data_IF_872906820264
#
_entry.id   IF_872906820264
#
_cell.length_a   1.000
_cell.length_b   1.000
_cell.length_c   1.000
_cell.angle_alpha   90.00
_cell.angle_beta   90.00
_cell.angle_gamma   90.00
#
_symmetry.space_group_name_H-M   'P 1'
#
loop_
_entity.id
_entity.type
_entity.pdbx_description
1 polymer ?
#
# COMPACT_ATOMS: atom_id res chain seq x y z
N UNK A 1 21.83 -6.44 -0.56
CA UNK A 1 20.92 -5.36 -1.44
C UNK A 1 20.64 -4.55 -0.07
N UNK A 2 20.37 -3.58 -0.30
CA UNK A 2 19.81 -2.44 0.69
C UNK A 2 18.28 -2.30 0.84
N UNK A 3 17.31 -3.26 1.45
CA UNK A 3 16.42 -3.18 2.05
C UNK A 3 16.25 -1.49 2.11
N UNK A 4 14.51 -1.72 1.79
CA UNK A 4 14.01 -0.48 1.56
C UNK A 4 13.79 -0.25 3.32
N UNK A 5 14.08 0.99 3.82
CA UNK A 5 14.17 1.71 4.97
C UNK A 5 12.23 2.04 5.72
N UNK A 6 12.35 2.07 6.95
CA UNK A 6 11.24 2.72 7.70
C UNK A 6 11.04 4.16 7.11
N UNK A 7 11.73 5.17 6.80
CA UNK A 7 11.43 5.92 6.18
C UNK A 7 11.20 6.21 4.96
N UNK A 8 11.78 5.55 3.85
CA UNK A 8 11.18 5.17 2.47
C UNK A 8 9.98 4.63 2.88
N UNK A 9 9.23 4.02 3.20
CA UNK A 9 8.65 2.93 3.71
C UNK A 9 6.65 4.60 3.91
N UNK A 10 7.54 5.38 4.85
CA UNK A 10 7.02 6.31 5.07
C UNK A 10 6.42 7.13 4.12
N UNK A 11 7.51 7.74 2.96
CA UNK A 11 7.70 8.38 2.33
C UNK A 11 6.73 7.56 1.04
N UNK A 12 6.70 6.64 0.96
CA UNK A 12 5.86 5.74 -0.14
C UNK A 12 4.27 5.62 0.40
N UNK A 13 3.95 5.66 1.20
CA UNK A 13 2.74 5.22 2.27
C UNK A 13 2.06 6.51 2.00
N UNK A 14 2.82 7.86 2.27
CA UNK A 14 2.38 8.99 2.18
C UNK A 14 1.25 9.87 1.17
N UNK A 15 1.66 8.47 0.15
CA UNK A 15 0.92 8.98 -1.19
C UNK A 15 -0.17 8.36 -1.31
N UNK A 16 -0.24 7.12 -0.50
CA UNK A 16 -1.49 6.08 -0.82
C UNK A 16 -2.39 6.63 0.55
N UNK A 17 -2.84 7.53 1.47
CA UNK A 17 -3.45 8.05 2.02
C UNK A 17 -5.45 7.67 1.33
N UNK A 18 -5.76 7.45 2.17
CA UNK A 18 -7.28 7.12 1.73
C UNK A 18 -7.49 5.74 1.13
N UNK A 19 -6.09 4.44 0.30
CA UNK A 19 -5.95 3.45 -0.04
C UNK A 19 -6.33 2.67 1.38
N UNK A 20 -6.96 1.03 0.90
CA UNK A 20 -6.95 0.41 1.63
C UNK A 20 -6.04 -0.65 1.72
N UNK A 21 -5.79 -0.99 2.97
CA UNK A 21 -4.48 -2.11 3.00
C UNK A 21 -4.50 -2.85 3.68
N UNK A 22 -3.90 -4.31 3.89
CA UNK A 22 -3.98 -5.52 4.32
C UNK A 22 -3.06 -5.59 5.59
N UNK A 23 -3.36 -6.17 7.00
CA UNK A 23 -2.36 -5.54 7.73
C UNK A 23 -2.39 -7.21 8.50
N UNK A 24 -1.10 -8.08 8.53
CA UNK A 24 -1.06 -9.06 8.67
C UNK A 24 0.25 -8.51 10.24
N UNK A 25 -0.47 -9.16 11.56
CA UNK A 25 0.08 -8.93 12.93
C UNK A 25 1.23 -9.99 13.08
N UNK A 26 1.95 -9.87 13.90
CA UNK A 26 2.84 -11.15 13.55
C UNK A 26 3.69 -10.89 14.98
N UNK A 27 2.36 -10.70 15.97
CA UNK A 27 2.51 -10.59 17.24
C UNK A 27 1.20 -11.51 18.07
N UNK A 28 0.32 -11.34 17.58
CA UNK A 28 -0.46 -12.13 17.98
C UNK A 28 -1.59 -13.07 16.15
N UNK A 29 -0.76 -13.84 16.11
CA UNK A 29 -1.38 -14.22 14.56
C UNK A 29 -2.49 -14.09 13.68
N UNK A 30 -2.90 -12.86 13.81
CA UNK A 30 -3.91 -11.92 13.04
C UNK A 30 -3.84 -11.50 11.89
N UNK A 31 -4.13 -12.30 11.16
CA UNK A 31 -3.59 -12.50 9.48
C UNK A 31 -5.02 -11.71 8.55
N UNK A 32 -4.55 -10.87 7.62
CA UNK A 32 -5.68 -10.25 6.76
C UNK A 32 -6.57 -9.33 7.47
N UNK A 33 -6.16 -8.64 8.58
CA UNK A 33 -6.85 -7.66 8.45
C UNK A 33 -7.05 -6.33 7.64
N UNK A 34 -7.99 -5.59 7.45
CA UNK A 34 -8.83 -4.77 6.49
C UNK A 34 -8.05 -3.88 7.01
N UNK A 35 -8.22 -2.34 6.57
CA UNK A 35 -8.12 -0.87 7.52
C UNK A 35 -7.88 0.63 6.25
N UNK A 36 -8.22 1.15 6.50
CA UNK A 36 -7.54 2.33 5.32
C UNK A 36 -6.79 3.26 6.01
N UNK A 37 -6.03 3.25 5.32
CA UNK A 37 -4.84 4.47 5.82
C UNK A 37 -5.25 6.02 5.82
N UNK A 38 -5.26 6.38 6.87
CA UNK A 38 -5.40 7.85 6.66
C UNK A 38 -4.34 8.70 7.70
N UNK A 39 -3.39 8.61 7.32
CA UNK A 39 -2.08 9.64 7.65
C UNK A 39 -0.94 8.88 8.23
N UNK A 40 0.16 9.68 8.59
CA UNK A 40 1.48 9.26 8.80
C UNK A 40 1.99 10.20 9.54
N UNK A 41 2.75 9.81 10.43
CA UNK A 41 3.86 10.38 11.15
C UNK A 41 5.72 9.85 10.69
N UNK A 42 6.36 10.44 11.16
CA UNK A 42 8.11 10.18 11.35
C UNK A 42 7.85 8.90 11.46
N UNK A 43 7.74 7.82 12.17
CA UNK A 43 7.48 6.52 12.33
C UNK A 43 6.69 5.45 12.48
N UNK A 44 5.73 6.16 12.26
CA UNK A 44 4.14 5.32 12.31
C UNK A 44 2.82 5.62 11.11
N UNK A 45 2.36 4.64 10.70
CA UNK A 45 1.30 4.53 10.16
C UNK A 45 -0.07 4.94 10.93
N UNK A 46 -1.04 5.80 10.27
CA UNK A 46 -2.62 6.06 11.32
C UNK A 46 -3.61 5.07 10.10
N UNK A 47 -4.31 4.12 10.62
CA UNK A 47 -5.00 3.25 10.10
C UNK A 47 -6.11 3.03 10.99
N UNK A 48 -7.04 3.57 10.10
CA UNK A 48 -8.80 3.07 10.36
C UNK A 48 -8.91 1.33 10.38
N UNK A 49 -9.17 0.87 11.21
CA UNK A 49 -9.53 -0.84 11.53
C UNK A 49 -10.60 -0.58 12.04
N UNK A 50 -12.11 -0.88 11.15
CA UNK A 50 -13.10 -1.13 11.64
C UNK A 50 -14.13 0.13 12.60
N UNK A 51 -13.36 1.43 11.72
CA UNK A 51 -13.43 2.57 12.69
C UNK A 51 -13.02 2.89 14.17
N UNK A 52 -12.34 1.85 13.92
CA UNK A 52 -11.06 2.50 15.28
C UNK A 52 -10.03 3.00 14.39
N UNK A 53 -9.30 4.31 14.94
CA UNK A 53 -8.14 4.84 13.90
C UNK A 53 -6.53 4.44 15.62
N UNK A 54 -5.80 3.18 14.64
CA UNK A 54 -4.61 2.49 15.06
C UNK A 54 -3.06 3.29 14.55
N UNK A 55 -3.02 3.48 15.34
CA UNK A 55 -1.21 3.83 14.96
C UNK A 55 -0.36 2.61 15.24
N UNK A 56 0.57 2.38 13.61
CA UNK A 56 0.85 0.94 13.67
C UNK A 56 2.49 1.52 13.33
N UNK A 57 3.20 1.47 14.59
CA UNK A 57 4.84 1.67 14.08
C UNK A 57 5.51 1.09 13.16
N UNK A 58 6.46 1.63 12.62
CA UNK A 58 7.11 1.07 11.52
C UNK A 58 8.52 1.46 11.92
N UNK A 59 9.48 0.21 12.09
CA UNK A 59 10.84 0.47 12.26
C UNK A 59 11.79 -1.01 11.23
N UNK A 60 13.49 0.17 11.00
CA UNK A 60 14.25 -0.99 10.14
C UNK A 60 14.42 -2.34 11.63
N UNK A 61 14.51 -2.13 12.68
CA UNK A 61 15.26 -2.69 13.70
C UNK A 61 14.41 -4.05 14.05
N UNK A 62 12.40 -3.92 14.30
CA UNK A 62 11.64 -5.08 14.96
C UNK A 62 10.49 -3.87 13.74
N UNK A 63 9.87 -5.60 13.02
CA UNK A 63 8.86 -5.69 12.50
C UNK A 63 7.47 -6.45 13.44
N UNK A 64 6.51 -5.44 13.63
CA UNK A 64 5.64 -5.89 14.49
C UNK A 64 4.62 -6.06 13.54
N UNK A 65 4.06 -5.44 12.51
CA UNK A 65 3.19 -6.13 11.90
C UNK A 65 3.22 -5.84 9.95
N UNK A 66 3.06 -6.34 8.68
CA UNK A 66 3.25 -6.71 7.64
C UNK A 66 2.21 -5.88 7.45
N UNK A 67 2.39 -4.86 6.34
CA UNK A 67 1.52 -3.82 6.29
C UNK A 67 1.53 -3.41 4.77
N UNK A 68 0.45 -3.96 3.68
CA UNK A 68 0.64 -3.56 2.25
C UNK A 68 -0.91 -3.21 1.92
N UNK A 69 -0.52 -2.55 0.98
CA UNK A 69 -1.25 -1.88 -0.27
C UNK A 69 -1.79 -2.53 -0.59
N UNK A 70 -3.66 -2.31 -0.62
CA UNK A 70 -4.46 -3.12 -1.71
C UNK A 70 -4.47 -2.65 -2.84
N UNK A 71 -3.90 -2.62 -3.69
CA UNK A 71 -3.61 -1.83 -5.46
C UNK A 71 -4.20 -2.66 -5.81
N UNK A 72 -4.78 -2.15 -7.24
CA UNK A 72 -5.31 -3.18 -8.39
C UNK A 72 -3.96 -3.37 -8.70
N UNK A 73 -3.88 -4.97 -9.15
CA UNK A 73 -2.60 -5.26 -10.20
C UNK A 73 -3.02 -4.41 -11.73
N UNK A 74 -1.59 -4.62 -11.79
CA UNK A 74 -1.02 -3.31 -13.13
C UNK A 74 -2.07 -4.15 -14.29
N UNK A 75 -3.38 -4.46 -14.53
CA UNK A 75 -3.86 -4.74 -15.87
C UNK A 75 -4.07 -3.80 -16.69
N UNK A 76 -3.68 -3.76 -17.74
CA UNK A 76 -3.22 -2.99 -19.10
C UNK A 76 -4.21 -1.87 -18.96
N UNK A 77 -3.64 -0.60 -18.87
CA UNK A 77 -3.93 0.51 -18.75
C UNK A 77 -4.77 0.59 -20.18
N UNK A 78 -6.25 0.68 -19.94
CA UNK A 78 -6.96 0.98 -21.32
C UNK A 78 -6.71 1.77 -21.78
N UNK A 79 -6.70 2.49 -23.33
CA UNK A 79 -6.64 3.50 -23.40
C UNK A 79 -7.71 4.55 -23.39
N UNK A 80 -8.73 4.57 -22.82
CA UNK A 80 -9.45 4.99 -21.96
C UNK A 80 -8.69 6.17 -20.80
N UNK A 81 -8.08 4.91 -19.91
CA UNK A 81 -7.69 5.58 -18.66
C UNK A 81 -6.33 6.37 -19.07
N UNK A 82 -5.33 5.96 -19.97
CA UNK A 82 -4.27 6.66 -20.65
C UNK A 82 -4.92 8.10 -21.01
N UNK A 83 -5.90 7.98 -22.46
CA UNK A 83 -6.01 9.18 -22.68
C UNK A 83 -6.92 9.95 -21.73
N UNK A 84 -7.55 9.66 -20.58
CA UNK A 84 -7.76 10.33 -19.65
C UNK A 84 -6.81 11.02 -18.54
N UNK A 85 -5.94 10.23 -18.21
CA UNK A 85 -4.62 10.57 -17.84
C UNK A 85 -3.78 11.66 -18.34
N UNK A 86 -3.95 11.56 -19.64
CA UNK A 86 -3.07 12.69 -20.74
C UNK A 86 -3.46 13.75 -21.23
N UNK A 87 -4.98 13.78 -20.70
CA UNK A 87 -6.07 14.95 -20.95
C UNK A 87 -6.02 16.12 -19.79
N UNK A 88 -5.24 15.21 -18.58
CA UNK A 88 -5.05 16.00 -17.13
C UNK A 88 -4.12 17.38 -17.90
N UNK A 89 -4.49 18.35 -16.97
CA UNK A 89 -4.38 19.70 -17.43
C UNK A 89 -2.71 19.81 -16.67
N UNK A 90 -2.03 19.25 -16.03
CA UNK A 90 -0.78 19.00 -15.43
C UNK A 90 -0.34 17.78 -15.73
N UNK A 91 0.65 17.68 -16.01
CA UNK A 91 1.67 16.18 -16.02
C UNK A 91 2.03 15.67 -14.33
N UNK A 92 1.52 16.29 -13.42
CA UNK A 92 2.01 16.00 -11.88
C UNK A 92 0.35 15.41 -11.40
N UNK A 93 -0.19 15.52 -12.55
CA UNK A 93 -1.78 14.94 -11.98
C UNK A 93 -1.88 13.55 -12.72
N UNK A 94 -1.05 12.97 -12.91
CA UNK A 94 -1.28 11.73 -13.91
C UNK A 94 -1.04 10.88 -12.94
N UNK A 95 -0.36 10.97 -11.62
CA UNK A 95 0.23 10.00 -11.04
C UNK A 95 -0.73 9.92 -9.59
N UNK A 96 -1.17 10.94 -9.65
CA UNK A 96 -2.52 11.05 -8.42
C UNK A 96 -3.88 10.40 -9.24
N UNK A 97 -3.90 10.63 -10.01
CA UNK A 97 -5.04 9.83 -11.33
C UNK A 97 -5.06 8.17 -10.82
N UNK A 98 -3.74 8.06 -11.13
CA UNK A 98 -3.12 6.39 -11.09
C UNK A 98 -3.46 6.03 -9.85
N UNK A 99 -3.22 6.86 -9.01
CA UNK A 99 -3.32 6.18 -7.27
C UNK A 99 -4.77 6.53 -6.93
N UNK A 100 -5.68 7.48 -7.09
CA UNK A 100 -7.09 7.13 -6.98
C UNK A 100 -7.79 5.95 -7.14
N UNK A 101 -7.41 5.69 -8.51
CA UNK A 101 -7.89 4.64 -9.19
C UNK A 101 -7.69 3.13 -8.61
N UNK A 102 -6.18 3.67 -7.96
CA UNK A 102 -5.80 1.94 -6.58
C UNK A 102 -4.49 1.49 -7.59
N UNK A 103 -3.74 1.97 -8.64
CA UNK A 103 -3.15 1.61 -9.58
C UNK A 103 -2.02 1.52 -8.89
N UNK A 104 -1.08 0.20 -8.76
CA UNK A 104 0.59 0.10 -8.66
C UNK A 104 1.24 1.10 -9.80
N UNK A 105 2.00 2.09 -9.36
CA UNK A 105 2.90 2.97 -10.02
C UNK A 105 4.59 2.94 -9.67
N UNK A 106 5.17 3.34 -10.61
CA UNK A 106 6.54 3.61 -9.80
C UNK A 106 6.80 4.34 -8.82
N UNK A 107 7.50 3.70 -7.70
CA UNK A 107 7.84 5.05 -6.74
C UNK A 107 9.61 5.56 -7.15
N UNK A 108 8.59 7.09 -6.41
CA UNK A 108 9.74 7.99 -6.33
C UNK A 108 10.20 8.31 -4.99
N UNK A 109 11.53 8.74 -4.29
CA UNK A 109 11.84 8.47 -2.85
C UNK A 109 12.65 9.73 -3.06
N UNK A 110 13.58 9.87 -3.46
CA UNK A 110 14.42 11.17 -3.70
C UNK A 110 15.91 10.94 -4.80
N UNK A 111 16.11 12.07 -5.50
CA UNK A 111 17.31 11.50 -6.87
C UNK A 111 18.18 10.44 -6.27
N UNK A 112 18.32 9.95 -7.19
CA UNK A 112 19.70 9.13 -7.02
C UNK A 112 19.19 7.60 -5.98
N UNK A 113 18.33 7.69 -5.58
CA UNK A 113 17.82 6.82 -4.22
C UNK A 113 17.41 5.07 -5.61
N UNK A 114 18.65 4.23 -4.74
CA UNK A 114 18.24 2.73 -5.53
C UNK A 114 16.73 2.39 -5.67
N UNK A 115 15.98 2.48 -5.41
CA UNK A 115 14.31 2.26 -5.06
C UNK A 115 13.87 2.90 -5.90
N UNK A 116 13.77 3.88 -6.72
CA UNK A 116 13.37 4.95 -7.57
C UNK A 116 13.03 3.81 -9.38
N UNK A 117 11.75 4.30 -9.36
CA UNK A 117 11.32 3.26 -10.37
C UNK A 117 10.83 2.13 -10.50
N UNK A 118 10.92 1.85 -9.34
CA UNK A 118 10.24 -0.24 -8.61
C UNK A 118 8.53 0.30 -8.35
N UNK A 119 8.16 -0.58 -8.46
CA UNK A 119 6.78 -0.61 -8.33
C UNK A 119 6.66 -0.80 -6.78
N UNK A 120 5.37 -0.85 -6.28
CA UNK A 120 5.35 -1.06 -4.66
C UNK A 120 5.08 -2.33 -4.68
N UNK A 121 4.78 -3.36 -5.73
CA UNK A 121 4.55 -4.29 -4.95
C UNK A 121 6.14 -4.99 -5.42
N UNK A 122 7.18 -4.45 -6.02
CA UNK A 122 8.66 -5.03 -6.03
C UNK A 122 9.26 -4.48 -4.79
N UNK A 123 8.60 -3.51 -4.02
CA UNK A 123 9.06 -3.47 -2.92
C UNK A 123 8.52 -4.27 -1.66
N UNK A 124 7.60 -5.15 -2.37
CA UNK A 124 6.97 -6.06 -1.10
C UNK A 124 6.08 -4.66 -0.24
N UNK A 125 5.77 -4.02 -0.62
CA UNK A 125 4.23 -3.30 -0.19
C UNK A 125 3.35 -2.97 -0.60
N UNK A 126 2.59 -3.80 -1.48
CA UNK A 126 1.01 -4.02 -2.18
C UNK A 126 1.13 -5.63 -2.00
N UNK A 127 -0.51 -5.63 -2.28
CA UNK A 127 -1.04 -6.99 -2.21
C UNK A 127 -2.53 -6.39 -3.27
N UNK A 128 -2.40 -7.59 -4.34
CA UNK A 128 -3.37 -7.42 -5.27
C UNK A 128 -5.07 -8.52 -5.02
N UNK A 129 -4.61 -9.10 -4.12
CA UNK A 129 -5.81 -10.10 -3.37
C UNK A 129 -6.68 -8.70 -3.63
N UNK A 130 -7.82 -9.44 -3.92
CA UNK A 130 -9.63 -8.52 -3.62
C UNK A 130 -9.88 -8.66 -2.77
N UNK A 131 -10.76 -7.93 -1.98
CA UNK A 131 -11.76 -7.99 -0.74
C UNK A 131 -12.21 -9.55 -0.42
N UNK A 132 -13.03 -10.01 -1.60
CA UNK A 132 -13.12 -11.34 -1.65
C UNK A 132 -12.09 -12.57 -1.58
N UNK A 133 -11.01 -12.52 -1.73
CA UNK A 133 -9.83 -13.56 -1.68
C UNK A 133 -9.41 -13.09 -0.33
N UNK A 134 -9.40 -12.04 -0.17
CA UNK A 134 -9.25 -11.51 1.68
C UNK A 134 -10.08 -12.10 2.32
N UNK A 135 -11.25 -12.04 2.24
CA UNK A 135 -12.53 -12.67 3.14
C UNK A 135 -12.39 -14.08 2.73
N UNK A 136 -12.20 -14.93 1.59
CA UNK A 136 -12.13 -16.01 1.65
C UNK A 136 -11.08 -16.66 2.74
N UNK A 137 -9.92 -16.32 2.14
CA UNK A 137 -8.63 -16.52 3.23
C UNK A 137 -8.68 -16.49 4.76
N UNK A 138 -9.99 -15.40 5.60
CA UNK A 138 -9.78 -15.43 6.81
C UNK A 138 -10.90 -16.67 6.88
N UNK A 139 -11.80 -16.73 6.11
CA UNK A 139 -12.83 -18.22 5.97
C UNK A 139 -12.25 -19.28 6.48
N UNK A 140 -11.09 -19.88 5.59
CA UNK A 140 -10.39 -21.00 5.28
C UNK A 140 -9.62 -21.15 7.26
N UNK A 141 -9.16 -20.14 7.55
CA UNK A 141 -8.77 -20.40 8.22
C UNK A 141 -9.75 -20.42 9.90
N UNK A 142 -10.63 -20.14 9.59
CA UNK A 142 -11.63 -20.55 10.48
C UNK A 142 -12.00 -21.45 11.02
N UNK A 143 -12.05 -22.19 9.91
CA UNK A 143 -12.75 -23.01 9.42
C UNK A 143 -12.02 -24.61 9.68
N UNK A 144 -10.72 -23.93 9.67
CA UNK A 144 -9.04 -25.29 10.15
C UNK A 144 -9.31 -25.34 11.26
N UNK A 145 -9.83 -24.51 12.92
CA UNK A 145 -9.48 -24.57 14.34
C UNK A 145 -10.63 -25.49 14.35
#
# INVERSE_FOLDING_TARGET
MAGITAADKIIIFSRYIGQQVVINSLLNNEKDVTGTLQGIRNNALLIDVSGINRWIPLSDEITLCDIKLLLKPLKKLTAQIIDTANNLPVQAFITPYYQQLGFDMPVFIAPGHPCNCRYVHELHLADYRTAAEIDFSKQLITANI
#
